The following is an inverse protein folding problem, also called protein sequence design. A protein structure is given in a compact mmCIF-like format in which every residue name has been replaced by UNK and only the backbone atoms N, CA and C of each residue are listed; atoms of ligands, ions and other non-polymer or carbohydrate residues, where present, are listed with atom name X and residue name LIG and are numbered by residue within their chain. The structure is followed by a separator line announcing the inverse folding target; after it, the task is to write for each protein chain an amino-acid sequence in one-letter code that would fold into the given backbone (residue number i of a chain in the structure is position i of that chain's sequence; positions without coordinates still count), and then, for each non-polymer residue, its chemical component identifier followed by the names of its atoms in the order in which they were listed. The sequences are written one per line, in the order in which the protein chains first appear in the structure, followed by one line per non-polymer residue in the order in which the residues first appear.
data_IF_402239283045
#
_entry.id   IF_402239283045
#
_cell.length_a   1.000
_cell.length_b   1.000
_cell.length_c   1.000
_cell.angle_alpha   90.00
_cell.angle_beta   90.00
_cell.angle_gamma   90.00
#
_symmetry.space_group_name_H-M   'P 1'
#
loop_
_entity.id
_entity.type
_entity.pdbx_description
1 polymer ?
#
# COMPACT_ATOMS: atom_id res chain seq x y z
N UNK A 1 25.49 -1.36 5.32
CA UNK A 1 24.63 -1.72 5.26
C UNK A 1 24.15 -1.44 5.38
N UNK A 2 24.88 -1.33 5.47
CA UNK A 2 24.07 -2.00 4.94
C UNK A 2 23.32 -1.99 4.98
N UNK A 3 24.06 -2.07 5.42
CA UNK A 3 23.12 -2.60 5.28
C UNK A 3 23.18 -2.95 5.32
N UNK A 4 23.70 -2.89 5.52
CA UNK A 4 23.72 -3.30 4.36
C UNK A 4 23.00 -3.56 4.86
N UNK A 5 23.58 -3.62 4.13
CA UNK A 5 23.01 -3.87 3.73
C UNK A 5 22.34 -4.28 3.27
N UNK A 6 23.35 -4.69 3.61
CA UNK A 6 22.81 -4.63 3.37
C UNK A 6 22.02 -5.40 2.90
N UNK A 7 22.48 -5.12 3.15
CA UNK A 7 21.92 -5.71 3.11
C UNK A 7 21.86 -6.53 2.57
N UNK A 8 21.80 -6.90 2.85
CA UNK A 8 21.32 -6.98 2.14
C UNK A 8 21.22 -7.58 2.23
N UNK A 9 21.67 -7.79 1.82
CA UNK A 9 20.99 -8.01 1.94
C UNK A 9 20.72 -8.88 1.64
N UNK A 10 20.77 -9.22 2.26
CA UNK A 10 20.59 -10.12 1.77
C UNK A 10 19.46 -10.30 1.50
N UNK A 11 19.38 -10.71 1.05
CA UNK A 11 18.74 -11.62 1.05
C UNK A 11 18.55 -11.41 0.40
N UNK A 12 18.83 -11.85 0.61
CA UNK A 12 18.51 -12.76 0.23
C UNK A 12 17.39 -12.76 -0.50
N UNK A 13 17.66 -12.67 -0.12
CA UNK A 13 16.38 -12.95 -0.23
C UNK A 13 15.72 -12.56 -1.24
N UNK A 14 15.70 -12.99 -1.95
CA UNK A 14 14.79 -13.15 -2.76
C UNK A 14 13.84 -11.57 -2.25
N UNK A 15 13.68 -11.32 -1.21
CA UNK A 15 12.73 -10.55 -1.21
C UNK A 15 12.15 -9.20 -2.18
N UNK A 16 10.95 -8.55 -2.05
CA UNK A 16 10.77 -7.56 -2.55
C UNK A 16 10.95 -6.63 -1.62
N UNK A 17 12.22 -5.50 -1.65
CA UNK A 17 12.22 -4.36 -0.90
C UNK A 17 11.50 -3.88 -0.27
N UNK A 18 11.57 -4.08 1.04
CA UNK A 18 10.51 -3.51 2.09
C UNK A 18 11.30 -2.78 3.15
N UNK A 19 10.61 -1.88 3.64
CA UNK A 19 11.28 -0.35 4.81
C UNK A 19 11.15 -1.47 6.30
N UNK A 20 12.24 -0.89 7.03
CA UNK A 20 11.54 -1.36 8.23
C UNK A 20 10.74 -1.63 8.86
N UNK A 21 9.40 -0.83 8.47
CA UNK A 21 8.08 -0.60 8.65
C UNK A 21 7.03 -1.74 7.98
N UNK A 22 7.78 -2.88 7.36
CA UNK A 22 7.06 -3.86 6.54
C UNK A 22 6.48 -3.20 5.64
N UNK A 23 6.37 -2.27 4.84
CA UNK A 23 5.20 -2.20 3.78
C UNK A 23 6.92 -2.01 2.34
N UNK A 24 6.62 -2.41 1.18
CA UNK A 24 7.18 -1.87 0.38
C UNK A 24 7.50 -0.22 -0.03
N UNK A 25 8.49 0.29 -0.70
CA UNK A 25 8.26 1.23 -1.26
C UNK A 25 8.03 1.79 -2.79
N UNK A 26 7.81 0.20 -3.72
CA UNK A 26 6.87 0.55 -4.64
C UNK A 26 6.97 -1.04 -5.60
N UNK A 27 6.08 -1.46 -5.75
CA UNK A 27 5.86 -2.81 -6.50
C UNK A 27 4.90 -2.22 -7.53
N UNK A 28 4.73 -3.38 -8.70
CA UNK A 28 4.22 -3.45 -9.94
C UNK A 28 3.07 -4.07 -9.67
N UNK A 29 1.82 -3.39 -10.70
CA UNK A 29 0.56 -4.20 -11.39
C UNK A 29 0.57 -3.86 -12.43
N UNK A 30 0.58 -5.03 -13.23
CA UNK A 30 0.09 -4.98 -14.66
C UNK A 30 0.70 -4.18 -15.80
N UNK A 31 2.16 -3.90 -15.11
CA UNK A 31 2.95 -3.70 -15.93
C UNK A 31 3.12 -1.74 -15.69
N UNK A 32 2.51 -1.63 -14.43
CA UNK A 32 2.67 -0.48 -13.58
C UNK A 32 3.42 -0.32 -12.85
N UNK A 33 3.95 0.49 -12.31
CA UNK A 33 5.00 1.23 -10.97
C UNK A 33 4.61 1.53 -9.94
N UNK A 34 3.42 1.06 -8.92
CA UNK A 34 2.92 1.85 -7.84
C UNK A 34 4.20 2.13 -7.02
N UNK A 35 4.13 3.55 -6.73
CA UNK A 35 5.21 4.17 -5.48
C UNK A 35 4.01 4.01 -4.44
N UNK A 36 4.89 3.76 -3.40
CA UNK A 36 4.39 3.76 -1.73
C UNK A 36 5.10 4.93 -0.86
N UNK A 37 4.27 6.23 -0.42
CA UNK A 37 5.00 7.46 0.31
C UNK A 37 4.57 7.40 1.32
N UNK A 38 5.72 7.68 2.66
CA UNK A 38 4.87 8.07 3.64
C UNK A 38 5.17 9.82 3.88
N UNK A 39 3.99 10.36 3.94
CA UNK A 39 4.32 12.17 4.23
C UNK A 39 3.91 12.33 5.58
N UNK A 40 5.07 13.21 6.02
CA UNK A 40 4.87 14.01 7.13
C UNK A 40 3.96 14.76 7.16
N UNK A 41 2.60 14.97 8.60
CA UNK A 41 1.45 15.32 9.09
C UNK A 41 1.79 17.00 8.58
N UNK A 42 2.30 17.43 8.23
CA UNK A 42 2.50 18.99 8.22
C UNK A 42 2.38 19.06 6.56
N UNK A 43 2.51 18.11 5.54
CA UNK A 43 2.45 18.42 4.15
C UNK A 43 1.45 17.44 3.62
N UNK A 44 0.73 16.57 4.63
CA UNK A 44 -0.32 16.22 4.21
C UNK A 44 -1.88 16.84 3.71
N UNK A 45 -2.18 16.38 2.51
CA UNK A 45 -3.06 17.33 1.90
C UNK A 45 -4.67 16.42 1.78
N UNK A 46 -4.47 15.52 2.49
CA UNK A 46 -6.01 14.75 1.63
C UNK A 46 -6.62 14.72 2.89
N UNK A 47 -6.79 16.00 4.02
CA UNK A 47 -7.78 15.90 5.13
C UNK A 47 -7.59 15.77 6.24
N UNK A 48 -8.23 15.76 7.32
CA UNK A 48 -7.17 15.18 8.91
C UNK A 48 -7.84 14.04 8.76
N UNK A 49 -9.00 13.37 8.41
CA UNK A 49 -9.80 12.34 8.55
C UNK A 49 -9.13 11.30 7.57
N UNK A 50 -8.48 11.23 6.40
CA UNK A 50 -7.66 10.11 5.78
C UNK A 50 -6.21 10.23 6.09
N UNK A 51 -5.66 9.32 6.63
CA UNK A 51 -4.56 8.36 6.96
C UNK A 51 -3.96 7.80 5.67
N UNK A 52 -4.49 7.59 4.36
CA UNK A 52 -4.03 6.54 3.55
C UNK A 52 -4.85 6.83 2.65
N UNK A 53 -3.90 6.47 1.43
CA UNK A 53 -5.19 7.50 -0.28
C UNK A 53 -4.38 6.36 -1.35
N UNK A 54 -4.89 5.89 -2.25
CA UNK A 54 -4.69 5.43 -3.59
C UNK A 54 -4.58 6.83 -4.44
N UNK A 55 -4.09 6.98 -5.36
CA UNK A 55 -4.10 8.36 -6.52
C UNK A 55 -3.86 7.48 -7.69
N UNK A 56 -5.01 7.20 -8.32
CA UNK A 56 -4.55 6.45 -9.63
C UNK A 56 -3.59 7.51 -10.92
N UNK A 57 -4.26 8.68 -10.68
CA UNK A 57 -3.67 9.21 -11.55
C UNK A 57 -1.93 9.54 -11.64
N UNK A 58 -1.76 9.10 -10.27
CA UNK A 58 0.04 9.02 -10.31
C UNK A 58 0.15 7.77 -9.90
N UNK A 59 -0.35 6.82 -10.01
CA UNK A 59 -0.12 5.71 -9.31
C UNK A 59 0.64 5.00 -8.39
N UNK A 60 -0.12 6.18 -7.30
CA UNK A 60 1.19 6.48 -5.92
C UNK A 60 -0.41 5.77 -4.89
N UNK A 61 0.54 5.22 -3.84
CA UNK A 61 -0.47 5.29 -2.38
C UNK A 61 0.37 5.74 -1.19
N UNK A 62 0.00 7.25 -0.75
CA UNK A 62 -0.02 7.73 0.44
C UNK A 62 -0.13 7.54 1.62
N UNK A 63 0.65 7.32 2.50
CA UNK A 63 0.39 7.40 4.39
C UNK A 63 1.23 8.59 5.03
N UNK A 64 0.16 8.95 5.75
CA UNK A 64 0.42 9.93 6.45
C UNK A 64 1.61 9.26 7.69
N UNK A 65 2.72 9.91 7.88
CA UNK A 65 3.37 9.37 8.51
C UNK A 65 3.49 9.10 10.28
N UNK A 66 2.18 10.03 10.43
CA UNK A 66 2.32 9.26 12.05
C UNK A 66 1.25 7.95 12.72
N UNK A 67 1.07 7.22 11.11
CA UNK A 67 0.33 6.28 11.10
C UNK A 67 1.61 4.84 11.57
N UNK A 68 1.87 4.25 12.51
CA UNK A 68 3.16 3.62 12.40
C UNK A 68 2.62 1.48 12.43
N UNK A 69 4.00 1.03 12.60
CA UNK A 69 3.66 -0.18 12.84
C UNK A 69 2.91 -1.13 12.25
N UNK A 70 2.35 -1.95 12.61
CA UNK A 70 0.92 -2.67 12.11
C UNK A 70 0.06 -1.73 11.68
N UNK A 71 -0.60 -0.90 11.85
CA UNK A 71 -1.38 0.34 12.00
C UNK A 71 -1.04 0.36 10.22
N UNK A 72 0.73 0.93 9.92
CA UNK A 72 0.45 1.27 8.96
C UNK A 72 0.44 0.56 7.60
N UNK A 73 0.80 -1.19 7.98
CA UNK A 73 0.84 -2.02 7.55
C UNK A 73 -0.86 -2.28 6.98
N UNK A 74 -1.51 -2.18 7.84
CA UNK A 74 -2.94 -2.29 7.65
C UNK A 74 -3.47 -1.05 6.42
N UNK A 75 -3.00 -0.06 6.98
CA UNK A 75 -3.42 1.26 5.94
C UNK A 75 -2.83 1.07 4.26
N UNK A 76 -1.60 0.92 4.51
CA UNK A 76 -0.85 0.34 3.09
C UNK A 76 -2.19 -1.55 2.13
N UNK A 77 -1.79 -2.03 2.95
CA UNK A 77 -2.99 -3.10 2.46
C UNK A 77 -4.40 -2.99 2.00
N UNK A 78 -5.30 -1.72 3.12
CA UNK A 78 -6.45 -1.39 2.46
C UNK A 78 -6.30 -0.88 1.00
N UNK A 79 -4.85 0.27 1.10
CA UNK A 79 -4.67 1.32 -0.23
C UNK A 79 -4.87 0.15 -1.51
N UNK A 80 -3.62 -0.65 -0.91
CA UNK A 80 -3.08 -1.66 -2.13
C UNK A 80 -4.09 -2.52 -3.10
N UNK A 81 -5.71 -2.88 -1.87
CA UNK A 81 -6.40 -3.73 -2.59
C UNK A 81 -7.69 -2.47 -3.78
N UNK A 82 -7.27 -1.03 -3.21
CA UNK A 82 -7.83 -0.05 -3.75
C UNK A 82 -7.24 -0.09 -5.69
N UNK A 83 -5.86 -0.10 -5.63
CA UNK A 83 -5.30 0.22 -6.52
C UNK A 83 -5.50 -1.48 -7.60
N UNK A 84 -5.37 -2.46 -6.82
CA UNK A 84 -5.62 -3.68 -7.19
C UNK A 84 -6.67 -3.74 -8.26
N UNK A 85 -7.77 -3.13 -7.56
CA UNK A 85 -8.93 -3.13 -8.31
C UNK A 85 -9.39 -2.04 -9.42
N UNK A 86 -8.57 -1.51 -9.15
CA UNK A 86 -8.18 -0.30 -10.40
C UNK A 86 -8.05 -0.45 -11.24
N UNK A 87 -6.67 -0.93 -10.83
CA UNK A 87 -6.12 -2.14 -12.54
C UNK A 87 -6.80 -2.87 -13.30
N UNK A 88 -7.34 -4.09 -12.34
CA UNK A 88 -7.87 -5.01 -13.01
C UNK A 88 -9.74 -4.39 -13.11
N UNK A 89 -9.58 -3.03 -13.33
CA UNK A 89 -10.85 -2.89 -14.24
C UNK A 89 -12.21 -2.81 -13.24
N UNK A 90 -12.14 -2.94 -12.00
CA UNK A 90 -13.02 -2.89 -11.16
C UNK A 90 -13.57 -1.54 -10.52
N UNK A 91 -12.57 -0.35 -10.76
CA UNK A 91 -12.72 1.03 -10.06
C UNK A 91 -12.25 1.76 -11.28
N UNK A 92 -12.64 2.89 -11.03
CA UNK A 92 -13.64 3.87 -10.99
C UNK A 92 -14.69 3.93 -12.09
N UNK A 93 -15.56 3.48 -11.78
CA UNK A 93 -16.32 3.14 -12.95
C UNK A 93 -17.90 4.22 -12.40
N UNK A 94 -18.60 5.15 -13.02
CA UNK A 94 -19.19 5.62 -13.02
C UNK A 94 -20.92 4.71 -12.75
N UNK A 95 -20.89 3.94 -11.99
CA UNK A 95 -21.96 2.52 -11.36
C UNK A 95 -21.85 2.39 -9.96
N UNK A 96 -22.62 1.75 -9.42
CA UNK A 96 -22.84 2.21 -8.45
C UNK A 96 -22.36 0.36 -7.49
N UNK A 97 -22.44 -0.67 -8.48
CA UNK A 97 -20.91 -1.66 -8.23
C UNK A 97 -20.04 -1.29 -8.00
N UNK A 98 -19.38 0.00 -7.75
CA UNK A 98 -17.55 -0.12 -8.16
C UNK A 98 -17.11 -0.99 -6.74
N UNK A 99 -16.36 -1.74 -7.03
CA UNK A 99 -15.45 -2.75 -5.97
C UNK A 99 -14.75 -1.78 -4.92
N UNK A 100 -13.81 -0.97 -5.89
CA UNK A 100 -13.08 -0.43 -5.30
C UNK A 100 -13.44 1.09 -4.34
N UNK A 101 -14.62 1.31 -4.12
CA UNK A 101 -15.50 2.14 -3.56
C UNK A 101 -16.14 1.36 -2.09
N UNK A 102 -16.18 -0.03 -2.21
CA UNK A 102 -16.52 -0.56 -1.29
C UNK A 102 -15.71 -0.79 -0.20
N UNK A 103 -15.87 -0.23 0.63
CA UNK A 103 -15.05 0.25 1.74
C UNK A 103 -14.48 -0.86 2.99
N UNK A 104 -15.69 -1.79 2.84
CA UNK A 104 -16.59 -2.40 3.71
C UNK A 104 -15.36 -4.33 3.01
N UNK A 105 -15.60 -3.96 2.05
CA UNK A 105 -15.06 -5.05 1.03
C UNK A 105 -13.52 -5.16 0.97
N UNK A 106 -13.25 -3.69 0.57
CA UNK A 106 -11.61 -3.78 0.29
C UNK A 106 -10.87 -3.88 2.16
N UNK A 107 -11.45 -3.45 3.08
CA UNK A 107 -11.15 -3.19 4.19
C UNK A 107 -10.36 -4.93 4.45
N UNK A 108 -11.52 -5.53 3.95
CA UNK A 108 -11.86 -7.37 4.41
C UNK A 108 -10.54 -8.06 3.69
N UNK A 109 -10.03 -7.52 2.22
CA UNK A 109 -9.38 -8.03 1.52
C UNK A 109 -8.18 -7.77 2.25
N UNK A 110 -8.21 -6.61 2.51
CA UNK A 110 -6.87 -5.72 3.44
C UNK A 110 -6.51 -6.36 4.24
N UNK A 111 -7.36 -6.96 5.20
CA UNK A 111 -6.41 -7.73 6.50
C UNK A 111 -6.11 -8.71 6.20
N UNK A 112 -6.80 -9.71 5.04
CA UNK A 112 -6.15 -11.21 4.60
C UNK A 112 -5.20 -10.85 4.09
N UNK A 113 -4.68 -9.47 3.15
CA UNK A 113 -3.55 -9.39 2.25
C UNK A 113 -2.58 -9.30 3.62
N UNK A 114 -2.61 -8.25 4.38
CA UNK A 114 -1.86 -8.15 5.54
C UNK A 114 -1.38 -9.43 6.36
N UNK A 115 -2.61 -10.50 6.35
CA UNK A 115 -1.94 -11.50 7.16
C UNK A 115 -1.16 -12.23 6.20
N UNK A 116 -1.89 -12.81 4.83
CA UNK A 116 -0.81 -13.39 4.62
C UNK A 116 0.70 -12.97 3.77
N UNK A 117 1.00 -11.58 4.02
CA UNK A 117 1.78 -11.04 3.75
C UNK A 117 2.77 -11.49 4.82
N UNK A 118 2.49 -11.11 6.26
CA UNK A 118 3.11 -11.11 7.21
C UNK A 118 3.52 -12.53 7.83
N UNK A 119 2.80 -13.51 7.13
CA UNK A 119 2.86 -15.17 8.14
C UNK A 119 3.40 -15.87 6.54
N UNK A 120 4.08 -15.32 5.79
CA UNK A 120 5.08 -15.89 4.70
C UNK A 120 6.26 -16.23 4.88
N UNK A 121 6.76 -17.34 5.02
CA UNK A 121 7.86 -18.10 4.94
C UNK A 121 8.56 -18.41 4.15
#
# INVERSE_FOLDING_TARGET
MRRGKREIEGVAEVGLPVRSDGIPKKFQLAGHTIEVRTVPRGKWRHGKDCIGIWLPEKNRIEIISTVKGSARQQVWAHEAIHAILDVAGYGPIPKTDDLSRDEQFVDRLGHLLQQMLTTME
#
